data_IF_670830025353
#
_entry.id   IF_670830025353
#
_cell.length_a   1.000
_cell.length_b   1.000
_cell.length_c   1.000
_cell.angle_alpha   90.00
_cell.angle_beta   90.00
_cell.angle_gamma   90.00
#
_symmetry.space_group_name_H-M   'P 1'
#
loop_
_entity.id
_entity.type
_entity.pdbx_description
1 polymer ?
#
# COMPACT_ATOMS: atom_id res chain seq x y z
N UNK A 1 -17.54 1.77 -8.95
CA UNK A 1 -16.40 2.61 -8.20
C UNK A 1 -15.36 2.37 -7.25
N UNK A 2 -15.75 1.29 -6.39
CA UNK A 2 -15.23 1.12 -4.89
C UNK A 2 -14.30 -0.41 -5.26
N UNK A 3 -14.34 -1.08 -6.37
CA UNK A 3 -13.73 -2.48 -6.49
C UNK A 3 -11.98 -2.43 -6.61
N UNK A 4 -11.71 -0.91 -6.49
CA UNK A 4 -10.45 -1.15 -7.00
C UNK A 4 -9.38 -0.45 -5.94
N UNK A 5 -9.90 -0.69 -4.68
CA UNK A 5 -8.92 -0.29 -3.26
C UNK A 5 -8.95 -1.90 -2.51
N UNK A 6 -9.96 -2.82 -2.73
CA UNK A 6 -9.86 -3.88 -2.05
C UNK A 6 -8.73 -5.00 -2.90
N UNK A 7 -8.72 -4.77 -4.28
CA UNK A 7 -7.84 -5.36 -5.28
C UNK A 7 -6.54 -5.20 -4.41
N UNK A 8 -6.71 -3.93 -4.45
CA UNK A 8 -5.32 -3.25 -4.06
C UNK A 8 -4.23 -3.82 -2.60
N UNK A 9 -5.48 -4.07 -1.19
CA UNK A 9 -5.01 -4.04 -0.09
C UNK A 9 -4.53 -5.82 -0.19
N UNK A 10 -5.35 -6.86 -0.77
CA UNK A 10 -5.16 -8.23 -0.83
C UNK A 10 -4.04 -8.22 -2.14
N UNK A 11 -4.11 -7.43 -3.23
CA UNK A 11 -2.60 -7.59 -3.91
C UNK A 11 -1.81 -7.32 -3.74
N UNK A 12 -1.96 -6.11 -3.07
CA UNK A 12 -0.32 -5.73 -2.16
C UNK A 12 0.79 -6.43 -1.01
N UNK A 13 0.31 -7.45 -0.59
CA UNK A 13 0.46 -8.58 0.07
C UNK A 13 1.28 -9.29 -0.76
N UNK A 14 0.72 -9.44 -2.13
CA UNK A 14 1.39 -10.93 -2.89
C UNK A 14 2.72 -10.20 -3.48
N UNK A 15 2.46 -8.74 -3.86
CA UNK A 15 3.19 -8.01 -4.97
C UNK A 15 4.72 -7.63 -3.61
N UNK A 16 4.24 -7.47 -2.58
CA UNK A 16 5.55 -6.97 -1.28
C UNK A 16 7.10 -8.23 -1.70
N UNK A 17 6.55 -9.21 -2.73
CA UNK A 17 8.02 -10.07 -2.43
C UNK A 17 9.16 -9.40 -3.05
N UNK A 18 8.46 -8.25 -3.91
CA UNK A 18 9.78 -7.60 -5.34
C UNK A 18 9.77 -6.08 -4.70
N UNK A 19 9.04 -5.44 -3.57
CA UNK A 19 8.71 -3.97 -3.09
C UNK A 19 9.77 -3.80 -2.44
N UNK A 20 9.96 -4.98 -1.42
CA UNK A 20 10.54 -4.69 0.08
C UNK A 20 12.02 -4.45 -0.41
N UNK A 21 12.65 -5.15 -1.17
CA UNK A 21 14.17 -4.76 -1.42
C UNK A 21 14.26 -3.41 -2.42
N UNK A 22 13.36 -2.60 -2.18
CA UNK A 22 13.81 -1.40 -2.44
C UNK A 22 13.61 -0.20 -1.34
N UNK A 23 12.47 -0.70 -0.24
CA UNK A 23 12.63 -0.02 0.93
C UNK A 23 13.17 -0.16 1.77
N UNK A 24 14.50 -0.96 1.76
CA UNK A 24 14.92 -1.65 2.97
C UNK A 24 16.51 -0.68 3.57
N UNK A 25 16.62 0.70 2.75
CA UNK A 25 17.38 1.48 2.91
C UNK A 25 16.88 2.68 4.15
N UNK A 26 16.30 2.85 5.53
CA UNK A 26 15.85 3.39 6.44
C UNK A 26 15.18 2.69 7.71
N UNK A 27 16.34 2.75 8.85
CA UNK A 27 15.37 1.99 9.65
C UNK A 27 15.08 2.87 10.82
N UNK A 28 13.99 2.77 10.71
CA UNK A 28 13.14 3.38 12.14
C UNK A 28 12.27 4.36 12.17
N UNK A 29 10.74 4.80 12.11
CA UNK A 29 9.78 5.55 12.83
C UNK A 29 8.60 4.70 12.27
N UNK A 30 8.07 4.26 13.02
CA UNK A 30 6.28 4.31 12.87
C UNK A 30 5.92 5.49 12.80
N UNK A 31 5.05 5.88 11.71
CA UNK A 31 4.23 7.21 11.58
C UNK A 31 3.08 6.68 10.44
N UNK A 32 1.45 6.84 10.77
CA UNK A 32 0.78 6.76 10.02
C UNK A 32 0.89 8.18 9.39
N UNK A 33 0.66 7.86 7.94
CA UNK A 33 0.62 9.30 7.06
C UNK A 33 -0.90 8.80 5.99
N UNK A 34 -1.80 9.95 6.53
CA UNK A 34 -3.11 9.96 6.41
C UNK A 34 -2.63 10.97 5.63
N UNK A 35 -3.25 10.83 4.12
CA UNK A 35 -3.09 11.46 3.46
C UNK A 35 -4.43 12.74 3.60
N UNK A 36 -3.99 13.92 3.57
CA UNK A 36 -4.30 15.25 3.52
C UNK A 36 -4.44 16.23 2.48
N UNK A 37 -5.95 16.76 1.75
CA UNK A 37 -6.12 16.99 0.61
C UNK A 37 -5.87 18.64 1.26
N UNK A 38 -4.27 19.55 1.04
CA UNK A 38 -4.04 20.68 0.97
C UNK A 38 -5.00 21.65 -0.01
N UNK A 39 -5.54 22.65 -0.07
CA UNK A 39 -6.24 23.53 -0.86
C UNK A 39 -4.60 25.19 -1.11
N UNK A 40 -4.98 25.24 -2.50
CA UNK A 40 -3.95 26.68 -3.12
C UNK A 40 -4.30 27.61 -1.87
N UNK A 41 -2.96 28.27 -1.63
CA UNK A 41 -2.71 29.44 -1.48
C UNK A 41 -1.49 30.19 -2.41
N UNK A 42 -1.96 31.03 -2.99
CA UNK A 42 -0.85 32.03 -3.82
C UNK A 42 -0.16 33.06 -3.09
N UNK A 43 0.86 32.38 -3.01
CA UNK A 43 1.72 33.97 -2.53
C UNK A 43 2.65 34.21 -3.17
N UNK A 44 2.54 35.32 -4.07
CA UNK A 44 3.72 35.67 -5.36
C UNK A 44 5.01 36.01 -4.04
N UNK A 45 6.15 35.23 -4.59
CA UNK A 45 7.24 35.80 -4.58
C UNK A 45 7.98 35.87 -5.67
N UNK A 46 8.92 37.08 -5.75
CA UNK A 46 9.65 37.36 -6.61
C UNK A 46 10.57 36.54 -7.35
N UNK A 47 10.56 36.71 -8.99
CA UNK A 47 11.28 35.39 -9.25
C UNK A 47 12.16 36.11 -9.75
N UNK A 48 13.36 35.85 -9.75
CA UNK A 48 14.85 35.77 -10.10
C UNK A 48 14.60 34.54 -10.76
N UNK A 49 15.19 34.85 -12.30
CA UNK A 49 15.03 33.58 -13.13
C UNK A 49 16.62 33.45 -13.05
N UNK A 50 16.86 32.22 -12.55
CA UNK A 50 18.00 31.65 -12.73
C UNK A 50 17.69 30.63 -13.82
N UNK A 51 18.60 30.85 -14.99
CA UNK A 51 18.07 29.84 -16.05
C UNK A 51 19.03 28.73 -16.15
N UNK A 52 17.91 28.08 -15.27
CA UNK A 52 17.78 26.28 -15.27
C UNK A 52 18.19 25.85 -16.43
N UNK A 53 19.71 25.44 -16.73
CA UNK A 53 19.68 24.86 -18.21
C UNK A 53 19.45 23.73 -18.06
N UNK A 54 18.51 23.40 -19.01
CA UNK A 54 17.57 22.37 -19.48
C UNK A 54 18.48 21.24 -19.28
N UNK A 55 17.77 20.04 -18.21
CA UNK A 55 18.31 18.70 -18.56
C UNK A 55 18.50 17.86 -19.41
N UNK A 56 19.29 17.58 -20.33
CA UNK A 56 18.50 16.34 -21.45
C UNK A 56 18.80 15.05 -20.58
N UNK A 57 17.93 14.46 -20.78
CA UNK A 57 17.00 13.18 -20.21
C UNK A 57 16.46 12.56 -21.71
N UNK A 58 17.21 12.49 -23.01
CA UNK A 58 16.64 12.05 -23.93
C UNK A 58 17.13 10.62 -24.11
N UNK A 59 18.41 10.58 -23.30
CA UNK A 59 18.86 8.96 -23.05
C UNK A 59 17.78 8.50 -22.41
N UNK A 60 16.72 8.72 -21.91
CA UNK A 60 16.03 7.86 -21.19
C UNK A 60 14.43 8.08 -21.89
N UNK A 61 14.29 8.74 -22.90
CA UNK A 61 12.94 8.23 -23.93
C UNK A 61 12.81 7.09 -24.23
N UNK A 62 13.69 6.21 -24.33
CA UNK A 62 13.05 4.51 -24.76
C UNK A 62 11.87 4.47 -23.56
N UNK A 63 12.11 4.73 -22.19
CA UNK A 63 11.48 3.96 -21.41
C UNK A 63 9.74 4.46 -22.05
N UNK A 64 9.52 5.46 -22.47
CA UNK A 64 8.61 5.55 -22.83
C UNK A 64 7.72 3.95 -23.57
N UNK A 65 8.45 3.19 -24.20
CA UNK A 65 8.02 2.00 -24.57
C UNK A 65 8.40 0.90 -23.65
N UNK A 66 8.82 1.45 -22.31
CA UNK A 66 8.98 -0.10 -21.42
C UNK A 66 8.02 -1.05 -21.08
N UNK A 67 8.23 -2.20 -21.38
CA UNK A 67 6.84 -3.30 -20.82
C UNK A 67 7.96 -4.11 -19.65
N UNK A 68 6.96 -4.44 -18.50
CA UNK A 68 7.02 -5.33 -17.81
C UNK A 68 7.77 -7.11 -18.47
N UNK A 69 7.17 -7.41 -19.06
CA UNK A 69 6.95 -8.73 -20.08
C UNK A 69 7.85 -8.33 -20.84
N UNK A 70 8.64 -7.28 -21.50
CA UNK A 70 9.89 -7.51 -22.29
C UNK A 70 10.95 -8.45 -21.76
N UNK A 71 11.38 -9.04 -20.79
CA UNK A 71 12.39 -9.43 -20.08
C UNK A 71 12.17 -11.18 -20.07
N UNK A 72 10.62 -11.78 -20.03
CA UNK A 72 10.26 -13.06 -19.86
C UNK A 72 9.32 -13.75 -21.19
N UNK A 73 9.91 -14.97 -20.92
CA UNK A 73 9.29 -15.66 -22.30
C UNK A 73 7.91 -16.58 -21.75
N UNK A 74 7.32 -17.13 -22.73
CA UNK A 74 6.27 -17.51 -22.70
C UNK A 74 5.61 -18.63 -21.30
N UNK A 75 6.55 -19.07 -20.63
CA UNK A 75 7.17 -20.07 -19.33
C UNK A 75 7.14 -19.23 -18.25
N UNK A 76 7.46 -17.98 -18.11
CA UNK A 76 7.60 -16.84 -17.43
C UNK A 76 9.18 -16.88 -17.00
N UNK A 77 10.32 -17.62 -17.35
CA UNK A 77 11.23 -17.42 -17.22
C UNK A 77 12.06 -16.02 -18.13
N UNK A 78 13.25 -15.81 -17.21
CA UNK A 78 13.75 -14.82 -17.99
C UNK A 78 14.19 -15.21 -19.33
N UNK A 79 14.26 -14.21 -20.22
CA UNK A 79 14.47 -14.81 -21.55
C UNK A 79 16.62 -14.28 -21.88
N UNK A 80 16.63 -15.59 -22.54
CA UNK A 80 18.11 -15.67 -23.16
C UNK A 80 19.50 -16.15 -21.69
N UNK A 81 18.10 -16.84 -20.18
CA UNK A 81 18.75 -16.95 -19.29
C UNK A 81 18.27 -18.55 -18.94
N UNK A 82 19.86 -19.29 -18.54
CA UNK A 82 19.46 -20.41 -17.99
C UNK A 82 20.28 -19.81 -16.26
N UNK A 83 19.05 -19.97 -15.42
CA UNK A 83 19.43 -19.61 -13.98
C UNK A 83 20.55 -20.40 -13.10
N UNK A 84 20.62 -21.59 -13.88
CA UNK A 84 21.53 -22.68 -13.10
C UNK A 84 23.29 -22.42 -13.52
N UNK A 85 23.01 -21.96 -14.86
CA UNK A 85 24.49 -21.19 -14.75
C UNK A 85 24.63 -20.29 -13.81
N UNK A 86 23.39 -19.73 -13.36
CA UNK A 86 24.17 -18.39 -12.43
C UNK A 86 24.02 -18.86 -10.34
N UNK A 87 23.24 -19.83 -10.48
CA UNK A 87 23.59 -19.91 -8.95
C UNK A 87 23.29 -21.64 -8.77
N UNK A 88 24.23 -21.68 -8.05
CA UNK A 88 24.60 -23.54 -7.61
C UNK A 88 23.44 -23.53 -6.58
N UNK A 89 22.47 -24.93 -6.80
CA UNK A 89 21.80 -25.28 -5.56
C UNK A 89 22.43 -26.46 -5.14
N UNK A 90 22.49 -26.83 -3.89
CA UNK A 90 22.91 -27.97 -3.49
C UNK A 90 21.93 -28.96 -3.34
N UNK A 91 22.14 -30.24 -3.25
CA UNK A 91 20.97 -31.15 -3.12
C UNK A 91 20.28 -31.23 -2.05
N UNK A 92 20.36 -30.44 -0.98
CA UNK A 92 19.14 -29.95 0.31
C UNK A 92 18.69 -28.54 0.53
N UNK A 93 18.84 -28.23 -0.80
CA UNK A 93 18.67 -26.77 -0.84
C UNK A 93 17.06 -26.44 -0.46
N UNK A 94 15.80 -27.63 -0.37
CA UNK A 94 14.74 -27.47 0.27
C UNK A 94 14.65 -27.73 1.34
N UNK A 95 15.32 -27.87 2.58
CA UNK A 95 15.68 -28.54 3.31
C UNK A 95 15.69 -27.85 4.07
N UNK A 96 14.76 -26.95 4.39
CA UNK A 96 14.37 -25.61 5.48
C UNK A 96 13.60 -25.95 6.44
N UNK A 97 14.28 -25.51 8.02
CA UNK A 97 13.41 -25.17 9.16
C UNK A 97 13.76 -23.91 9.47
N UNK A 98 12.35 -24.03 9.80
CA UNK A 98 11.72 -22.43 10.60
C UNK A 98 11.15 -23.03 11.87
N UNK A 99 10.82 -21.59 12.94
CA UNK A 99 10.66 -21.24 13.74
C UNK A 99 8.89 -22.14 13.79
N UNK A 100 8.47 -23.09 14.83
CA UNK A 100 7.38 -23.80 15.00
C UNK A 100 5.97 -21.97 15.13
N UNK A 101 6.56 -20.91 15.46
CA UNK A 101 5.60 -20.10 15.87
C UNK A 101 5.44 -19.38 14.86
N UNK A 102 6.53 -19.44 13.53
CA UNK A 102 5.43 -18.77 12.23
C UNK A 102 4.88 -20.03 11.28
N UNK A 103 4.35 -21.59 12.16
CA UNK A 103 3.54 -21.89 11.22
C UNK A 103 2.33 -22.12 12.03
N UNK A 104 1.22 -20.81 13.03
CA UNK A 104 0.58 -20.67 13.47
C UNK A 104 -0.45 -19.75 13.38
N UNK A 105 -1.17 -19.99 13.00
CA UNK A 105 -2.56 -18.71 13.08
C UNK A 105 -3.39 -19.45 13.17
N UNK A 106 -3.68 -18.81 14.17
CA UNK A 106 -5.48 -19.14 15.25
C UNK A 106 -6.38 -18.23 14.06
N UNK A 107 -7.55 -19.18 15.17
CA UNK A 107 -9.09 -18.46 14.15
C UNK A 107 -9.33 -16.81 14.84
N UNK A 108 -8.55 -16.60 15.72
CA UNK A 108 -8.78 -15.55 16.34
C UNK A 108 -7.74 -14.45 15.18
N UNK A 109 -6.74 -14.67 14.87
CA UNK A 109 -6.14 -13.90 13.72
C UNK A 109 -6.60 -13.55 12.73
N UNK A 110 -7.45 -15.02 11.85
CA UNK A 110 -8.24 -15.27 10.89
C UNK A 110 -9.25 -13.91 10.82
N UNK A 111 -10.20 -14.41 12.08
CA UNK A 111 -11.28 -13.24 12.19
C UNK A 111 -10.59 -12.03 12.37
N UNK A 112 -10.06 -11.44 13.28
CA UNK A 112 -9.53 -10.22 13.48
C UNK A 112 -8.89 -9.61 11.47
N UNK A 113 -8.35 -10.30 10.94
CA UNK A 113 -7.66 -9.88 9.56
C UNK A 113 -8.89 -9.69 8.91
N UNK A 114 -10.21 -10.97 8.67
CA UNK A 114 -11.55 -10.91 7.72
C UNK A 114 -12.01 -9.70 8.26
N UNK A 115 -12.25 -9.00 9.58
CA UNK A 115 -12.99 -7.93 10.06
C UNK A 115 -12.30 -6.69 9.42
N UNK A 116 -10.61 -6.55 9.43
CA UNK A 116 -9.98 -5.17 10.03
C UNK A 116 -9.74 -5.40 8.00
N UNK A 117 -9.20 -5.96 7.42
CA UNK A 117 -8.85 -6.05 5.79
C UNK A 117 -9.88 -6.66 4.63
N UNK A 118 -10.78 -7.01 5.38
CA UNK A 118 -12.06 -7.75 4.28
C UNK A 118 -13.22 -6.86 4.39
N UNK A 119 -13.89 -6.96 5.51
CA UNK A 119 -15.43 -6.53 5.99
C UNK A 119 -15.50 -5.10 6.02
N UNK A 120 -14.46 -4.73 7.22
CA UNK A 120 -14.06 -2.93 6.82
C UNK A 120 -13.97 -2.00 5.37
N UNK A 121 -13.86 -2.86 4.24
CA UNK A 121 -13.98 -2.30 2.91
C UNK A 121 -15.25 -2.09 2.57
N UNK A 122 -16.39 -2.71 3.15
CA UNK A 122 -17.70 -2.91 2.95
C UNK A 122 -18.61 -2.49 4.08
N UNK A 123 -18.03 -1.50 5.01
CA UNK A 123 -18.37 -0.99 5.91
C UNK A 123 -19.33 -0.09 5.42
N UNK A 124 -20.51 0.63 6.09
CA UNK A 124 -21.33 1.65 6.20
C UNK A 124 -21.58 2.32 7.49
N UNK A 125 -21.73 3.77 7.15
CA UNK A 125 -21.77 4.16 8.37
C UNK A 125 -23.17 4.48 9.01
N UNK A 126 -23.23 3.88 10.08
CA UNK A 126 -24.33 3.99 11.10
C UNK A 126 -24.60 5.20 12.03
N UNK A 127 -25.72 6.32 12.10
CA UNK A 127 -25.81 7.27 12.74
C UNK A 127 -26.14 6.63 14.19
N UNK A 128 -25.54 6.87 15.33
CA UNK A 128 -25.76 6.40 16.38
C UNK A 128 -26.00 7.44 17.86
N UNK A 129 -27.58 7.10 18.17
CA UNK A 129 -27.56 8.54 18.86
C UNK A 129 -28.44 8.13 20.02
N UNK A 130 -27.83 6.94 21.03
CA UNK A 130 -28.48 6.47 21.82
C UNK A 130 -27.34 6.58 22.98
N UNK A 131 -26.40 6.67 22.58
CA UNK A 131 -24.79 6.88 23.55
C UNK A 131 -24.76 8.46 23.51
N UNK A 132 -23.89 8.71 24.78
CA UNK A 132 -23.31 9.65 24.87
C UNK A 132 -21.82 9.73 23.84
N UNK A 133 -21.01 10.73 23.46
CA UNK A 133 -20.00 10.77 22.50
C UNK A 133 -18.75 10.58 23.53
N UNK A 134 -17.88 9.89 23.00
CA UNK A 134 -16.89 9.72 23.57
C UNK A 134 -15.41 10.31 23.17
N UNK A 135 -14.11 10.07 23.53
CA UNK A 135 -12.93 10.46 22.88
C UNK A 135 -12.71 9.76 22.34
N UNK A 136 -12.57 9.79 20.64
CA UNK A 136 -11.80 8.88 19.37
C UNK A 136 -13.09 8.98 18.80
N UNK A 137 -14.66 9.08 19.25
CA UNK A 137 -15.79 9.20 18.41
C UNK A 137 -15.67 9.96 17.15
N UNK A 138 -16.28 9.70 15.80
CA UNK A 138 -16.86 11.02 14.75
C UNK A 138 -18.03 11.33 14.90
N UNK A 139 -18.17 12.70 15.36
CA UNK A 139 -19.30 13.38 15.44
C UNK A 139 -19.58 13.53 14.46
N UNK A 140 -21.44 13.86 14.25
CA UNK A 140 -21.76 15.09 13.25
C UNK A 140 -22.53 15.90 13.86
N UNK A 141 -22.03 17.41 13.85
CA UNK A 141 -22.43 18.92 14.51
C UNK A 141 -22.76 19.73 13.90
N UNK A 142 -23.26 20.28 14.13
CA UNK A 142 -23.89 21.86 13.96
C UNK A 142 -23.59 22.80 14.75
N UNK A 143 -23.05 24.04 14.26
CA UNK A 143 -22.60 25.08 15.49
C UNK A 143 -22.89 26.64 14.60
N UNK A 144 -22.71 27.56 15.78
CA UNK A 144 -22.96 28.93 15.42
C UNK A 144 -22.41 29.59 16.33
N UNK A 145 -21.39 30.03 15.56
CA UNK A 145 -20.22 30.64 16.35
C UNK A 145 -20.21 32.40 16.59
N UNK A 146 -19.67 32.75 17.89
CA UNK A 146 -19.95 34.16 17.89
C UNK A 146 -19.11 34.58 18.82
N UNK A 147 -18.50 36.31 18.87
CA UNK A 147 -18.10 36.89 19.53
C UNK A 147 -19.24 37.79 20.08
N UNK A 148 -18.42 38.51 21.29
CA UNK A 148 -19.66 39.05 21.72
C UNK A 148 -21.05 39.19 21.92
N UNK A 149 -21.59 37.68 21.64
CA UNK A 149 -22.85 37.97 20.78
C UNK A 149 -23.37 38.29 19.22
N UNK A 150 -21.62 38.51 18.71
CA UNK A 150 -22.40 38.70 17.04
C UNK A 150 -21.36 37.78 16.30
N UNK A 151 -21.82 36.98 15.43
CA UNK A 151 -22.15 35.65 14.68
C UNK A 151 -20.67 36.61 13.64
N UNK A 152 -19.67 35.63 13.47
CA UNK A 152 -18.96 35.87 12.37
C UNK A 152 -18.54 35.10 11.37
N UNK A 153 -17.56 35.48 10.23
CA UNK A 153 -17.86 34.47 8.91
C UNK A 153 -16.81 33.55 9.20
N UNK A 154 -17.65 31.90 8.34
CA UNK A 154 -16.94 31.03 8.54
C UNK A 154 -17.12 30.77 10.23
N UNK A 155 -18.03 31.00 10.86
CA UNK A 155 -18.38 30.34 12.33
C UNK A 155 -19.52 29.85 12.19
N UNK A 156 -20.51 29.22 10.74
CA UNK A 156 -21.77 28.35 11.33
C UNK A 156 -21.16 27.27 9.82
N UNK A 157 -22.33 26.53 10.37
CA UNK A 157 -22.42 25.32 9.48
C UNK A 157 -23.31 25.48 8.81
N UNK A 158 -24.58 25.84 9.08
CA UNK A 158 -25.06 26.53 8.25
C UNK A 158 -26.66 25.20 8.14
N UNK A 159 -26.71 24.57 9.18
CA UNK A 159 -27.64 23.29 9.55
C UNK A 159 -26.80 22.62 8.09
N UNK A 160 -25.83 22.75 7.89
CA UNK A 160 -25.27 21.21 6.50
C UNK A 160 -24.58 20.16 7.66
N UNK A 161 -24.46 20.12 9.00
CA UNK A 161 -24.07 19.60 9.56
C UNK A 161 -21.79 19.11 9.15
N UNK A 162 -21.23 18.99 10.30
CA UNK A 162 -19.80 18.76 10.14
C UNK A 162 -19.40 17.64 10.68
N UNK A 163 -18.48 16.81 10.05
CA UNK A 163 -18.29 15.60 10.60
C UNK A 163 -16.73 15.85 11.31
N UNK A 164 -16.53 15.41 13.10
CA UNK A 164 -15.77 15.99 13.68
C UNK A 164 -15.07 14.56 14.35
N UNK A 165 -13.78 14.30 14.22
CA UNK A 165 -13.23 13.27 15.36
C UNK A 165 -12.60 14.08 16.39
N UNK A 166 -13.15 13.04 17.66
CA UNK A 166 -13.06 14.01 19.00
C UNK A 166 -11.77 13.44 19.33
N UNK A 167 -10.71 14.24 19.95
CA UNK A 167 -9.67 14.08 20.12
C UNK A 167 -8.29 14.41 18.96
N UNK A 168 -9.21 14.45 17.67
CA UNK A 168 -8.45 14.77 16.67
C UNK A 168 -7.26 15.77 16.93
N UNK A 169 -7.61 16.60 17.12
CA UNK A 169 -7.13 18.05 17.43
C UNK A 169 -6.98 18.85 16.21
N UNK A 170 -8.21 18.80 15.30
CA UNK A 170 -8.46 19.45 13.83
C UNK A 170 -9.00 20.90 13.85
N UNK A 171 -9.72 20.91 15.25
CA UNK A 171 -10.67 22.38 15.73
C UNK A 171 -9.80 23.11 16.69
N UNK A 172 -9.69 23.75 17.12
CA UNK A 172 -9.08 25.13 17.76
C UNK A 172 -8.98 24.19 19.58
N UNK A 173 -8.33 24.53 19.81
CA UNK A 173 -8.02 23.86 21.55
C UNK A 173 -9.45 24.13 22.25
N UNK A 174 -9.23 23.02 22.97
CA UNK A 174 -10.62 22.81 23.69
C UNK A 174 -12.06 22.63 23.58
N UNK A 175 -12.22 22.42 21.70
CA UNK A 175 -13.51 22.34 21.27
C UNK A 175 -14.10 21.30 21.48
N UNK A 176 -13.25 20.36 20.76
CA UNK A 176 -13.34 18.80 20.77
C UNK A 176 -14.07 18.30 22.54
N UNK A 177 -12.82 18.45 23.25
CA UNK A 177 -13.28 18.19 24.59
C UNK A 177 -14.19 18.23 25.20
N UNK A 178 -15.02 19.59 24.68
CA UNK A 178 -16.12 20.16 25.25
C UNK A 178 -17.78 18.96 24.65
N UNK A 179 -17.03 18.70 23.68
CA UNK A 179 -18.37 17.69 23.35
C UNK A 179 -18.59 16.39 23.37
N UNK A 180 -17.66 16.22 24.25
CA UNK A 180 -16.91 14.50 25.18
C UNK A 180 -18.20 14.79 26.23
N UNK A 181 -18.99 13.15 26.06
CA UNK A 181 -20.01 13.24 27.61
C UNK A 181 -21.40 14.30 26.88
N UNK A 182 -21.83 14.56 25.99
CA UNK A 182 -22.93 14.79 25.19
C UNK A 182 -24.06 13.84 24.55
N UNK A 183 -24.71 14.02 24.34
CA UNK A 183 -25.73 12.66 23.65
C UNK A 183 -26.46 13.87 22.52
N UNK A 184 -26.60 12.73 21.05
CA UNK A 184 -27.26 13.37 20.07
C UNK A 184 -28.19 13.64 20.49
N UNK A 185 -28.50 14.99 19.90
CA UNK A 185 -29.78 15.88 19.68
C UNK A 185 -29.65 16.94 21.03
N UNK A 186 -28.26 16.91 21.82
CA UNK A 186 -28.33 18.26 22.61
C UNK A 186 -28.11 19.78 21.87
N UNK A 187 -28.04 20.52 22.32
CA UNK A 187 -27.45 22.17 22.19
C UNK A 187 -27.10 22.51 23.18
N UNK A 188 -25.89 22.55 23.30
CA UNK A 188 -24.60 23.50 24.43
C UNK A 188 -24.21 23.96 23.87
N UNK A 189 -23.33 24.76 24.69
CA UNK A 189 -22.34 25.91 24.37
C UNK A 189 -20.80 25.48 24.64
N UNK A 190 -19.92 25.95 23.45
CA UNK A 190 -18.75 25.44 23.54
C UNK A 190 -18.04 26.75 23.29
N UNK A 191 -17.15 26.86 24.46
CA UNK A 191 -16.30 28.39 24.45
C UNK A 191 -14.63 28.20 24.55
N UNK A 192 -14.24 29.04 23.67
CA UNK A 192 -12.51 28.66 23.22
C UNK A 192 -12.38 29.82 22.82
N UNK A 193 -10.81 30.07 23.14
CA UNK A 193 -10.15 30.90 22.67
C UNK A 193 -9.58 30.83 21.27
N UNK A 194 -9.42 31.93 20.65
CA UNK A 194 -8.44 31.69 19.30
C UNK A 194 -7.34 32.10 19.45
N UNK A 195 -6.39 31.14 19.02
CA UNK A 195 -4.87 31.46 18.92
C UNK A 195 -4.32 32.97 18.56
N UNK A 196 -3.45 33.45 19.09
CA UNK A 196 -3.13 35.05 18.89
C UNK A 196 -2.37 35.25 17.60
N UNK A 197 -2.27 33.95 16.80
CA UNK A 197 -1.76 33.81 15.45
C UNK A 197 -2.45 32.89 14.35
N UNK A 198 -4.11 33.26 14.95
CA UNK A 198 -4.85 32.16 14.20
C UNK A 198 -4.63 32.70 12.22
N UNK A 199 -4.32 33.81 12.18
CA UNK A 199 -4.47 34.05 10.80
C UNK A 199 -5.50 35.09 10.44
N UNK A 200 -6.17 35.32 11.05
CA UNK A 200 -7.42 36.35 10.72
C UNK A 200 -7.50 37.59 12.35
N UNK A 201 -6.93 38.60 11.01
CA UNK A 201 -6.86 39.43 13.42
C UNK A 201 -8.19 40.22 13.46
N UNK A 202 -9.59 39.49 13.13
CA UNK A 202 -11.10 39.98 13.66
C UNK A 202 -10.80 38.83 14.40
N UNK A 203 -9.94 37.52 14.44
CA UNK A 203 -10.47 36.43 15.69
C UNK A 203 -9.18 36.20 16.53
N UNK A 204 -7.64 36.48 16.12
CA UNK A 204 -6.69 36.36 16.85
C UNK A 204 -6.91 37.04 18.69
N UNK A 205 -6.55 35.87 19.34
CA UNK A 205 -6.47 36.07 20.81
C UNK A 205 -7.82 36.42 21.32
N UNK A 206 -9.21 36.09 20.53
CA UNK A 206 -10.80 36.08 21.05
C UNK A 206 -11.38 35.23 21.85
N UNK A 207 -12.07 35.30 22.62
CA UNK A 207 -13.19 34.12 22.83
C UNK A 207 -14.66 34.85 21.85
N UNK A 208 -14.72 33.18 21.82
CA UNK A 208 -15.48 32.81 20.72
C UNK A 208 -17.29 31.88 21.66
N UNK A 209 -17.84 32.07 21.11
CA UNK A 209 -18.82 30.98 22.43
C UNK A 209 -19.33 30.25 20.62
N UNK A 210 -19.28 29.06 20.77
CA UNK A 210 -20.09 28.17 19.33
C UNK A 210 -21.10 27.16 20.05
N UNK A 211 -22.83 27.90 19.91
CA UNK A 211 -24.02 27.14 20.09
C UNK A 211 -23.75 26.16 19.33
N UNK A 212 -23.20 24.85 19.93
CA UNK A 212 -23.12 23.63 19.35
C UNK A 212 -24.13 22.85 19.14
N UNK A 213 -24.88 21.95 18.31
CA UNK A 213 -25.81 20.76 18.12
C UNK A 213 -24.55 19.69 17.87
N UNK A 214 -25.08 18.55 19.37
CA UNK A 214 -24.36 17.19 18.54
C UNK A 214 -25.75 16.59 17.45
N UNK A 215 -25.56 16.29 16.08
CA UNK A 215 -26.55 15.77 15.37
C UNK A 215 -26.73 14.06 15.92
N UNK A 216 -25.27 13.43 15.49
CA UNK A 216 -24.92 12.22 16.15
C UNK A 216 -23.95 11.54 16.03
N UNK A 217 -23.88 10.96 16.76
CA UNK A 217 -22.48 9.74 16.30
C UNK A 217 -22.34 8.77 14.87
N UNK A 218 -21.10 9.38 14.38
CA UNK A 218 -21.10 8.16 13.00
C UNK A 218 -20.27 7.30 13.58
N UNK A 219 -20.75 6.34 13.59
CA UNK A 219 -19.95 4.58 13.18
C UNK A 219 -19.57 3.99 11.95
N UNK A 220 -18.88 3.15 11.79
CA UNK A 220 -18.54 2.32 10.45
C UNK A 220 -18.58 0.72 11.41
N UNK A 221 -19.64 0.28 10.37
CA UNK A 221 -19.89 -0.85 10.84
C UNK A 221 -19.77 -1.75 9.85
N UNK A 222 -18.59 -2.93 9.80
CA UNK A 222 -18.66 -3.71 8.87
C UNK A 222 -20.25 -4.84 8.96
N UNK A 223 -20.16 -5.39 8.09
CA UNK A 223 -20.84 -6.04 7.37
C UNK A 223 -21.08 -7.49 8.20
N UNK A 224 -22.73 -8.10 8.11
CA UNK A 224 -22.25 -9.49 9.33
C UNK A 224 -21.83 -10.84 8.40
N UNK A 225 -20.61 -11.23 8.45
CA UNK A 225 -20.34 -11.97 7.69
C UNK A 225 -21.03 -13.33 7.55
N UNK A 226 -21.60 -13.78 6.38
CA UNK A 226 -21.90 -15.17 6.17
C UNK A 226 -21.75 -15.67 5.04
N UNK A 227 -22.12 -16.61 4.55
CA UNK A 227 -21.94 -17.33 3.00
C UNK A 227 -22.19 -16.78 2.33
N UNK A 228 -23.92 -16.37 2.15
CA UNK A 228 -24.47 -15.15 1.44
C UNK A 228 -23.65 -14.36 0.83
N UNK A 229 -23.27 -13.51 2.30
CA UNK A 229 -22.43 -12.31 1.70
C UNK A 229 -20.93 -12.68 1.16
N UNK A 230 -20.47 -13.99 1.43
CA UNK A 230 -19.11 -14.13 1.07
C UNK A 230 -19.26 -14.39 -0.25
N UNK A 231 -20.52 -15.43 -0.66
CA UNK A 231 -20.71 -15.92 -2.51
C UNK A 231 -21.26 -14.35 -2.82
N UNK A 232 -21.94 -13.25 -2.27
CA UNK A 232 -22.54 -12.39 -3.54
C UNK A 232 -21.36 -11.08 -3.46
N UNK A 233 -20.24 -10.90 -2.49
CA UNK A 233 -19.25 -9.73 -2.45
C UNK A 233 -17.70 -10.27 -3.22
N UNK A 234 -17.31 -11.75 -2.95
CA UNK A 234 -16.44 -12.63 -3.16
C UNK A 234 -16.93 -13.88 -4.54
N UNK A 235 -17.22 -13.95 -4.43
CA UNK A 235 -18.06 -15.10 -5.49
C UNK A 235 -17.17 -14.82 -6.82
N UNK A 236 -17.65 -13.84 -7.88
CA UNK A 236 -17.14 -13.65 -8.65
C UNK A 236 -15.75 -13.42 -8.88
N UNK A 237 -15.20 -12.46 -8.06
CA UNK A 237 -14.17 -11.55 -8.34
C UNK A 237 -13.20 -12.98 -7.73
N UNK A 238 -13.28 -13.95 -6.37
CA UNK A 238 -12.34 -14.60 -6.17
C UNK A 238 -12.52 -15.96 -5.93
N UNK A 239 -13.74 -16.40 -6.81
CA UNK A 239 -14.03 -17.91 -6.72
C UNK A 239 -14.54 -18.47 -5.33
N UNK A 240 -14.64 -17.35 -4.04
CA UNK A 240 -15.58 -17.84 -2.63
C UNK A 240 -16.81 -17.72 -2.33
N UNK A 241 -17.47 -18.32 -2.24
CA UNK A 241 -18.65 -18.87 -1.08
C UNK A 241 -18.89 -18.90 -0.47
N UNK A 242 -18.45 -19.68 0.55
CA UNK A 242 -18.62 -19.77 2.28
C UNK A 242 -17.61 -19.13 2.69
N UNK A 243 -17.94 -18.89 4.11
CA UNK A 243 -17.04 -18.88 5.31
C UNK A 243 -15.72 -19.63 5.34
N UNK A 244 -16.03 -21.05 5.48
CA UNK A 244 -14.68 -21.90 5.23
C UNK A 244 -13.79 -21.61 4.36
N UNK A 245 -13.87 -21.13 3.23
CA UNK A 245 -13.73 -21.07 1.87
C UNK A 245 -12.37 -19.66 1.83
N UNK A 246 -13.15 -19.01 2.34
CA UNK A 246 -12.52 -17.32 2.97
C UNK A 246 -11.76 -17.64 4.58
N UNK A 247 -12.22 -18.18 4.95
CA UNK A 247 -10.80 -18.64 6.29
C UNK A 247 -9.73 -19.31 5.76
N UNK A 248 -10.07 -20.33 5.07
CA UNK A 248 -8.68 -21.04 4.43
C UNK A 248 -8.05 -20.40 3.88
N UNK A 249 -8.80 -19.38 2.72
CA UNK A 249 -7.53 -18.49 2.08
C UNK A 249 -6.72 -17.14 2.80
N UNK A 250 -7.49 -16.69 3.70
CA UNK A 250 -7.00 -16.05 4.36
C UNK A 250 -5.96 -16.56 5.51
N UNK A 251 -6.13 -17.82 6.05
CA UNK A 251 -5.37 -18.54 6.56
C UNK A 251 -3.62 -18.70 5.89
N UNK A 252 -4.62 -19.24 4.43
CA UNK A 252 -3.19 -19.19 3.47
C UNK A 252 -2.30 -18.60 3.47
N UNK A 253 -2.72 -16.83 2.85
CA UNK A 253 -2.00 -16.36 2.82
C UNK A 253 -1.08 -15.24 4.43
N UNK A 254 -1.69 -15.70 5.50
CA UNK A 254 -0.84 -15.11 6.51
C UNK A 254 -0.35 -16.09 6.93
N UNK A 255 -0.24 -17.36 6.51
CA UNK A 255 1.01 -18.41 6.68
C UNK A 255 2.20 -18.14 5.82
N UNK A 256 1.45 -17.72 4.25
CA UNK A 256 2.61 -17.23 3.42
C UNK A 256 3.49 -16.08 3.22
N UNK A 257 3.03 -15.43 3.98
CA UNK A 257 3.34 -13.91 4.56
C UNK A 257 4.27 -14.10 5.45
N UNK A 258 3.76 -15.06 6.54
CA UNK A 258 4.81 -15.00 7.67
C UNK A 258 5.88 -16.15 7.73
N UNK A 259 6.12 -16.75 6.19
CA UNK A 259 7.06 -17.82 5.86
C UNK A 259 7.56 -17.62 5.07
N UNK A 260 7.50 -16.76 4.20
CA UNK A 260 8.14 -16.58 2.96
C UNK A 260 9.13 -15.81 3.00
N UNK A 261 9.57 -14.98 3.81
CA UNK A 261 10.68 -14.12 4.30
C UNK A 261 11.91 -15.20 4.65
N UNK A 262 11.34 -15.85 5.80
CA UNK A 262 12.09 -16.75 6.45
C UNK A 262 12.86 -17.98 5.62
N UNK A 263 11.97 -18.33 4.73
CA UNK A 263 11.71 -19.51 4.10
C UNK A 263 12.93 -18.85 2.92
N UNK A 264 12.60 -17.88 2.16
CA UNK A 264 13.71 -17.29 1.31
C UNK A 264 15.24 -16.99 1.67
N UNK A 265 15.29 -16.47 3.54
CA UNK A 265 16.58 -15.83 3.81
C UNK A 265 17.33 -17.23 4.41
N UNK A 266 16.78 -18.38 4.83
CA UNK A 266 17.02 -19.47 4.76
C UNK A 266 17.66 -20.33 3.84
N UNK A 267 16.47 -20.30 2.42
CA UNK A 267 17.40 -20.61 1.41
C UNK A 267 18.47 -19.99 0.96
N UNK A 268 18.34 -18.80 0.65
CA UNK A 268 19.46 -17.69 0.64
C UNK A 268 20.88 -18.14 0.99
N UNK A 269 20.83 -18.55 1.93
CA UNK A 269 22.27 -18.64 2.56
C UNK A 269 22.74 -20.12 2.58
N UNK A 270 22.10 -20.84 2.07
CA UNK A 270 22.51 -22.45 1.54
C UNK A 270 23.07 -22.26 -0.01
N UNK A 271 22.59 -21.32 -0.32
CA UNK A 271 22.53 -21.20 -2.28
C UNK A 271 24.33 -20.35 -2.42
N UNK A 272 24.55 -20.22 -3.87
CA UNK A 272 25.34 -19.28 -4.04
C UNK A 272 25.57 -18.87 -5.49
N UNK A 273 25.79 -17.58 -5.56
CA UNK A 273 26.03 -16.90 -7.05
C UNK A 273 26.88 -16.81 -7.71
N UNK A 274 26.64 -17.13 -8.95
CA UNK A 274 28.36 -16.42 -9.73
C UNK A 274 28.67 -14.69 -9.33
N UNK A 275 30.20 -14.91 -9.47
CA UNK A 275 30.44 -13.68 -9.57
C UNK A 275 29.93 -12.21 -10.19
N UNK A 276 29.89 -13.05 -11.61
CA UNK A 276 29.02 -12.17 -12.05
C UNK A 276 27.63 -12.13 -12.52
N UNK A 277 26.84 -11.24 -12.35
CA UNK A 277 25.41 -11.64 -12.85
C UNK A 277 25.16 -11.27 -14.43
N UNK A 278 24.02 -11.96 -14.50
CA UNK A 278 23.20 -11.33 -16.57
C UNK A 278 23.52 -10.15 -16.58
N UNK A 279 23.85 -9.53 -17.15
CA UNK A 279 23.47 -8.27 -17.42
C UNK A 279 22.57 -7.40 -18.38
N UNK A 280 21.86 -8.15 -18.74
CA UNK A 280 20.83 -8.24 -19.66
C UNK A 280 19.39 -8.12 -18.24
N UNK A 281 19.76 -8.99 -17.16
CA UNK A 281 18.64 -8.98 -16.20
C UNK A 281 18.82 -7.22 -15.13
N UNK A 282 20.17 -7.08 -15.29
CA UNK A 282 21.04 -6.04 -14.12
C UNK A 282 19.65 -4.78 -14.81
N UNK A 283 20.39 -5.01 -16.42
CA UNK A 283 19.34 -3.55 -16.97
C UNK A 283 18.31 -3.90 -17.02
N UNK A 284 16.96 -4.51 -17.27
CA UNK A 284 15.68 -5.15 -17.10
C UNK A 284 15.50 -4.62 -15.63
N UNK A 285 16.20 -4.55 -14.66
CA UNK A 285 15.48 -4.18 -13.21
C UNK A 285 15.76 -2.34 -13.01
N UNK A 286 17.04 -2.56 -13.17
CA UNK A 286 17.15 -0.73 -13.28
C UNK A 286 16.08 -0.30 -14.22
N UNK A 287 15.89 -0.84 -15.50
CA UNK A 287 14.85 0.41 -16.62
C UNK A 287 13.58 -0.18 -15.83
N UNK A 288 13.40 -1.31 -15.05
CA UNK A 288 11.93 -1.36 -14.19
C UNK A 288 11.77 0.04 -13.31
N UNK A 289 12.79 0.28 -12.44
CA UNK A 289 12.81 1.27 -11.42
C UNK A 289 12.79 2.71 -11.77
N UNK A 290 13.68 2.88 -12.85
CA UNK A 290 13.37 4.27 -13.78
C UNK A 290 12.23 4.37 -14.38
N UNK A 291 11.40 3.31 -15.03
CA UNK A 291 10.18 3.83 -15.26
C UNK A 291 9.20 3.83 -14.50
N UNK A 292 9.43 3.61 -13.46
CA UNK A 292 8.49 3.91 -12.28
C UNK A 292 9.06 5.59 -11.96
N UNK A 293 10.27 5.93 -12.07
CA UNK A 293 10.61 7.21 -11.81
C UNK A 293 10.16 7.98 -13.06
N UNK A 294 10.29 7.65 -14.49
CA UNK A 294 10.05 8.05 -15.34
C UNK A 294 8.09 8.58 -15.40
N UNK A 295 7.51 7.68 -14.82
CA UNK A 295 5.45 7.41 -15.35
C UNK A 295 5.43 8.70 -13.97
N UNK A 296 6.34 8.91 -12.42
CA UNK A 296 6.01 9.41 -11.91
C UNK A 296 6.33 10.79 -11.87
N UNK A 297 7.57 10.78 -12.49
CA UNK A 297 8.22 12.47 -13.26
C UNK A 297 7.09 13.12 -14.19
N UNK A 298 6.45 12.07 -15.42
CA UNK A 298 5.40 12.62 -16.11
C UNK A 298 4.02 12.75 -15.38
N UNK A 299 3.32 12.22 -14.51
CA UNK A 299 2.44 12.53 -13.94
C UNK A 299 2.55 13.82 -13.65
N UNK A 300 3.98 14.35 -12.81
CA UNK A 300 3.41 15.71 -12.09
C UNK A 300 4.14 16.73 -13.26
N UNK A 301 4.08 16.63 -14.41
CA UNK A 301 4.60 17.44 -15.42
C UNK A 301 6.38 18.18 -15.29
N UNK A 302 7.11 16.98 -15.00
CA UNK A 302 8.59 17.67 -14.25
C UNK A 302 9.37 16.52 -15.13
N UNK A 303 10.69 16.67 -15.15
CA UNK A 303 11.86 15.58 -15.38
C UNK A 303 12.01 14.63 -14.40
N UNK A 304 12.74 13.64 -14.96
CA UNK A 304 13.06 12.73 -13.44
C UNK A 304 14.36 13.69 -12.84
N UNK A 305 15.28 14.05 -12.96
CA UNK A 305 15.90 14.44 -12.12
C UNK A 305 15.63 15.19 -11.48
N UNK A 306 14.53 16.69 -12.00
CA UNK A 306 13.56 17.56 -10.86
C UNK A 306 13.25 16.55 -9.86
N UNK A 307 12.11 15.17 -10.16
CA UNK A 307 11.63 14.61 -9.09
C UNK A 307 12.63 14.21 -8.46
N UNK A 308 13.51 13.82 -8.40
CA UNK A 308 15.26 12.98 -7.67
C UNK A 308 15.21 14.50 -6.67
N UNK A 309 15.61 15.05 -7.48
CA UNK A 309 16.05 16.43 -6.50
C UNK A 309 15.22 17.25 -5.63
N UNK A 310 14.20 16.74 -5.69
CA UNK A 310 12.83 17.29 -4.95
C UNK A 310 12.72 16.20 -3.12
N UNK A 311 13.25 15.26 -3.51
CA UNK A 311 13.38 14.35 -2.22
C UNK A 311 11.97 13.43 -2.03
N UNK A 312 11.39 14.28 -3.09
CA UNK A 312 9.36 13.57 -2.79
C UNK A 312 9.63 11.41 -2.81
N UNK A 313 10.94 11.40 -3.95
CA UNK A 313 11.08 9.58 -3.30
C UNK A 313 11.39 9.18 -1.97
N UNK A 314 11.98 9.99 -0.63
CA UNK A 314 12.63 9.72 0.20
C UNK A 314 13.73 10.14 0.53
N UNK A 315 14.50 9.82 -0.56
CA UNK A 315 16.01 10.73 -0.59
C UNK A 315 16.32 11.69 -2.18
N UNK A 316 17.15 12.66 -1.85
CA UNK A 316 17.49 13.68 -2.44
C UNK A 316 18.47 13.07 -3.50
N UNK A 317 18.63 13.22 -5.09
CA UNK A 317 19.77 12.82 -5.65
C UNK A 317 20.16 13.66 -7.18
N UNK A 318 21.30 13.97 -7.14
CA UNK A 318 21.14 15.37 -8.00
C UNK A 318 21.79 14.64 -9.58
N UNK A 319 21.51 13.59 -9.43
CA UNK A 319 21.28 13.35 -10.99
C UNK A 319 20.26 12.15 -10.94
N UNK A 320 19.88 11.49 -12.55
CA UNK A 320 19.64 10.08 -12.44
C UNK A 320 20.90 9.09 -12.33
N UNK A 321 21.66 8.74 -13.13
CA UNK A 321 23.04 8.15 -12.99
C UNK A 321 23.25 8.20 -11.23
N UNK A 322 23.33 9.22 -10.35
CA UNK A 322 24.15 9.10 -9.04
C UNK A 322 22.30 8.31 -8.52
N UNK A 323 21.25 8.39 -8.89
CA UNK A 323 20.16 7.38 -8.25
C UNK A 323 20.98 5.99 -8.49
N UNK A 324 21.10 5.81 -9.75
CA UNK A 324 21.39 4.47 -10.46
C UNK A 324 22.32 3.50 -9.64
N UNK A 325 23.51 4.88 -9.45
CA UNK A 325 24.36 3.92 -8.58
C UNK A 325 24.18 3.69 -6.74
N UNK A 326 24.02 4.33 -6.47
CA UNK A 326 23.27 4.53 -5.00
C UNK A 326 22.44 3.01 -4.98
N UNK A 327 21.13 2.71 -5.64
CA UNK A 327 20.35 1.62 -5.87
C UNK A 327 21.35 0.03 -6.04
N UNK A 328 22.44 0.14 -6.82
CA UNK A 328 22.82 -0.79 -7.69
C UNK A 328 23.02 -2.24 -6.52
N UNK A 329 23.25 -1.91 -5.00
CA UNK A 329 23.27 -3.37 -4.26
C UNK A 329 21.93 -3.56 -4.36
N UNK A 330 20.68 -2.91 -4.45
CA UNK A 330 19.44 -3.35 -4.91
C UNK A 330 19.34 -4.35 -5.95
N UNK A 331 19.69 -3.93 -6.89
CA UNK A 331 19.30 -3.98 -8.45
C UNK A 331 19.96 -5.83 -8.46
N UNK A 332 21.05 -5.82 -7.67
CA UNK A 332 22.17 -6.81 -7.43
C UNK A 332 21.08 -8.30 -6.69
N UNK A 333 20.47 -7.68 -5.66
CA UNK A 333 19.92 -8.41 -4.68
C UNK A 333 18.36 -9.02 -5.35
N UNK A 334 17.87 -7.72 -6.04
CA UNK A 334 16.78 -8.24 -7.27
C UNK A 334 16.65 -9.51 -8.27
N UNK A 335 18.03 -9.30 -8.20
CA UNK A 335 18.49 -10.22 -9.71
C UNK A 335 19.06 -11.17 -9.42
N UNK A 336 19.64 -11.58 -8.12
CA UNK A 336 19.57 -12.69 -7.25
C UNK A 336 18.47 -13.33 -7.00
N UNK A 337 17.48 -12.28 -6.21
CA UNK A 337 15.97 -13.42 -5.80
C UNK A 337 15.56 -13.78 -7.40
N UNK A 338 15.63 -12.99 -8.09
CA UNK A 338 14.97 -13.30 -10.10
C UNK A 338 15.64 -14.58 -10.21
N UNK A 339 16.66 -14.79 -10.37
CA UNK A 339 17.59 -16.44 -10.70
C UNK A 339 17.62 -17.11 -9.43
N UNK A 340 17.44 -16.96 -8.50
CA UNK A 340 17.04 -17.86 -7.41
C UNK A 340 16.13 -19.03 -7.37
N UNK A 341 14.71 -18.24 -7.93
CA UNK A 341 13.56 -18.78 -7.71
C UNK A 341 13.71 -19.70 -9.20
N UNK A 342 14.02 -19.06 -10.53
CA UNK A 342 14.01 -19.69 -11.97
C UNK A 342 14.72 -20.82 -11.55
N UNK A 343 16.11 -20.58 -10.94
CA UNK A 343 16.91 -21.72 -11.01
C UNK A 343 16.26 -23.17 -10.41
N UNK A 344 15.37 -22.93 -9.19
CA UNK A 344 14.60 -23.78 -8.73
C UNK A 344 13.39 -24.46 -9.35
N UNK A 345 12.84 -23.56 -10.07
CA UNK A 345 11.66 -23.85 -11.32
C UNK A 345 12.30 -24.53 -12.63
N UNK A 346 13.45 -24.14 -12.93
CA UNK A 346 14.33 -25.36 -13.94
C UNK A 346 14.64 -26.55 -12.88
N UNK A 347 15.41 -26.71 -12.37
CA UNK A 347 16.12 -27.76 -11.63
C UNK A 347 14.52 -28.49 -11.15
N UNK A 348 12.97 -28.20 -10.81
CA UNK A 348 12.00 -28.89 -10.45
C UNK A 348 11.17 -29.07 -11.74
N UNK A 349 12.02 -28.51 -13.01
CA UNK A 349 10.84 -28.36 -14.31
C UNK A 349 9.47 -27.95 -14.44
N UNK A 350 9.62 -26.63 -13.40
CA UNK A 350 7.98 -26.08 -13.56
C UNK A 350 8.08 -25.04 -14.09
N UNK A 351 6.81 -24.64 -15.22
CA UNK A 351 7.02 -23.71 -15.83
C UNK A 351 5.12 -22.98 -15.86
N UNK A 352 5.43 -21.77 -16.16
CA UNK A 352 3.50 -21.22 -16.32
C UNK A 352 3.38 -20.91 -17.57
N UNK A 353 2.87 -21.84 -18.17
CA UNK A 353 2.07 -21.41 -19.03
C UNK A 353 0.46 -20.93 -18.76
N UNK A 354 -0.61 -20.39 -20.01
CA UNK A 354 -1.15 -19.56 -20.00
C UNK A 354 -2.33 -20.35 -19.16
N UNK A 355 -2.34 -21.48 -19.16
CA UNK A 355 -3.89 -22.72 -18.63
C UNK A 355 -3.28 -22.47 -16.78
N UNK A 356 -2.08 -22.62 -16.33
CA UNK A 356 -1.46 -22.71 -15.08
C UNK A 356 -1.48 -21.24 -14.73
N UNK A 357 -1.29 -20.15 -15.14
CA UNK A 357 -1.31 -18.76 -15.08
C UNK A 357 -3.15 -18.23 -15.04
N UNK A 358 -4.16 -18.70 -15.10
CA UNK A 358 -4.98 -18.96 -15.26
C UNK A 358 -6.02 -19.43 -14.01
N UNK A 359 -5.02 -20.64 -14.12
CA UNK A 359 -5.62 -21.55 -13.00
C UNK A 359 -5.25 -21.13 -11.34
N UNK A 360 -4.28 -20.60 -11.48
CA UNK A 360 -3.35 -19.96 -10.17
C UNK A 360 -3.40 -18.76 -9.81
N UNK A 361 -3.91 -17.89 -10.34
CA UNK A 361 -4.21 -16.42 -10.73
C UNK A 361 -4.63 -16.02 -9.37
N UNK A 362 -5.77 -16.39 -9.58
CA UNK A 362 -6.76 -16.07 -8.11
C UNK A 362 -5.99 -16.49 -6.35
N UNK A 363 -5.69 -17.74 -6.99
CA UNK A 363 -4.60 -18.02 -5.50
C UNK A 363 -3.83 -17.02 -4.83
N UNK A 364 -3.24 -16.52 -5.71
CA UNK A 364 -2.41 -15.48 -5.88
C UNK A 364 -2.53 -14.02 -5.55
N UNK A 365 -3.20 -13.55 -6.10
CA UNK A 365 -3.70 -11.82 -6.86
C UNK A 365 -5.04 -11.91 -5.94
N UNK A 366 -5.92 -12.77 -5.59
CA UNK A 366 -7.39 -12.86 -5.21
C UNK A 366 -8.01 -11.96 -5.66
N UNK A 367 -8.18 -12.67 -7.33
CA UNK A 367 -8.93 -12.41 -8.67
C UNK A 367 -8.86 -13.76 -9.49
N UNK A 368 -10.05 -13.71 -10.18
CA UNK A 368 -10.25 -15.05 -11.20
C UNK A 368 -9.51 -14.38 -12.39
N UNK A 369 -9.81 -12.59 -13.06
CA UNK A 369 -9.35 -12.17 -13.99
C UNK A 369 -8.23 -11.64 -14.14
N UNK A 370 -7.52 -12.15 -15.16
CA UNK A 370 -5.64 -11.54 -15.02
C UNK A 370 -6.25 -10.55 -15.76
N UNK A 371 -7.45 -9.76 -16.29
CA UNK A 371 -7.09 -9.11 -18.24
C UNK A 371 -6.78 -7.67 -17.12
N UNK A 372 -7.23 -7.11 -16.31
CA UNK A 372 -6.34 -5.90 -15.91
C UNK A 372 -5.00 -5.96 -15.37
N UNK A 373 -4.04 -7.14 -15.30
CA UNK A 373 -3.21 -7.28 -14.77
C UNK A 373 -2.00 -7.68 -16.07
N UNK A 374 -2.94 -7.78 -17.06
CA UNK A 374 -2.46 -8.72 -18.39
C UNK A 374 -2.18 -7.07 -19.07
N UNK A 375 -3.05 -6.39 -18.97
CA UNK A 375 -3.24 -5.08 -20.16
C UNK A 375 -2.45 -4.54 -19.26
N UNK A 376 -1.75 -4.32 -18.09
CA UNK A 376 -0.63 -3.45 -17.22
C UNK A 376 0.57 -3.53 -17.61
N UNK A 377 0.48 -5.06 -16.88
CA UNK A 377 1.92 -5.62 -16.73
C UNK A 377 2.40 -6.75 -18.17
N UNK A 378 1.10 -6.84 -18.86
CA UNK A 378 1.60 -8.02 -19.87
C UNK A 378 1.77 -9.58 -19.36
N UNK A 379 1.29 -10.53 -20.30
CA UNK A 379 0.82 -11.75 -19.50
C UNK A 379 2.17 -12.45 -19.16
N UNK A 380 3.07 -12.72 -19.56
CA UNK A 380 4.73 -13.08 -19.44
C UNK A 380 5.15 -12.69 -18.17
N UNK A 381 4.66 -11.61 -17.66
CA UNK A 381 5.12 -10.91 -16.67
C UNK A 381 4.12 -11.77 -15.34
N UNK A 382 2.80 -11.62 -15.49
CA UNK A 382 2.18 -12.02 -14.79
C UNK A 382 2.46 -13.70 -14.46
N UNK A 383 2.99 -14.69 -16.04
CA UNK A 383 3.24 -15.70 -15.52
C UNK A 383 4.10 -16.39 -14.58
N UNK A 384 5.60 -15.03 -15.47
CA UNK A 384 6.73 -15.03 -14.12
C UNK A 384 6.46 -14.85 -12.80
N UNK A 385 5.40 -14.29 -12.22
CA UNK A 385 4.89 -14.20 -10.75
C UNK A 385 4.40 -15.04 -10.20
N UNK A 386 3.13 -16.07 -10.99
CA UNK A 386 2.75 -17.10 -10.88
C UNK A 386 3.63 -17.97 -10.28
N UNK A 387 4.68 -17.91 -11.58
CA UNK A 387 5.53 -19.09 -11.09
C UNK A 387 6.69 -18.85 -10.14
N UNK A 388 6.96 -17.40 -9.49
CA UNK A 388 7.98 -17.68 -8.43
C UNK A 388 6.96 -17.96 -7.18
N UNK A 389 5.91 -17.23 -7.14
CA UNK A 389 4.65 -17.54 -6.27
C UNK A 389 4.38 -19.42 -5.59
N UNK A 390 4.50 -20.00 -6.69
CA UNK A 390 4.48 -21.80 -6.64
C UNK A 390 5.75 -22.13 -6.23
N UNK A 391 6.74 -21.70 -6.53
CA UNK A 391 7.99 -22.40 -6.11
C UNK A 391 8.07 -21.47 -4.87
N UNK A 392 7.46 -20.90 -4.04
CA UNK A 392 7.94 -20.59 -2.79
C UNK A 392 6.92 -20.89 -2.28
N UNK A 393 5.82 -20.73 -2.70
CA UNK A 393 4.40 -22.11 -2.00
C UNK A 393 5.05 -23.48 -1.76
N UNK A 394 5.94 -23.91 -3.03
CA UNK A 394 6.37 -25.43 -2.66
C UNK A 394 7.10 -25.74 -1.72
N UNK A 395 7.88 -24.62 -1.17
CA UNK A 395 9.39 -24.84 -0.14
C UNK A 395 8.97 -24.58 1.05
N UNK A 396 7.39 -23.79 1.52
CA UNK A 396 7.11 -22.85 2.19
C UNK A 396 6.30 -24.79 3.17
N UNK A 397 5.41 -25.68 1.84
CA UNK A 397 4.82 -26.36 1.86
C UNK A 397 5.70 -27.52 2.45
N UNK A 398 7.04 -27.91 2.39
CA UNK A 398 7.76 -28.45 2.78
C UNK A 398 8.95 -28.39 4.15
N UNK A 399 8.55 -27.03 4.67
CA UNK A 399 9.09 -26.63 5.65
C UNK A 399 8.99 -27.56 7.19
N UNK A 400 10.50 -27.73 7.78
CA UNK A 400 10.35 -28.48 9.16
C UNK A 400 10.15 -27.64 10.06
N UNK A 401 9.45 -27.55 11.02
CA UNK A 401 9.18 -26.71 12.14
C UNK A 401 10.28 -27.03 13.43
N UNK A 402 10.41 -26.58 14.01
CA UNK A 402 11.59 -26.73 14.96
C UNK A 402 10.88 -25.54 16.62
#
# INVERSE_FOLDING_TARGET
MKLSTMNRALAAVLALGMTAALAGCSSAASGEATAESAATEETAASSTTEETAEVDESAYDYLADFSFSQAYDDNGYLKDVTALDYVTLPDDYADITIDADLGKVTDEDISSYIDQNVLSNYATDEQVTDRAAADGDTVNIDYVGSIDGVEFDGGNTQGNGADLTLGSHSYIDGFEDQIVGHMPGETFDVTVTFPEDYGNEDLNGKEAVFKTTLNYIKESKNPDLTDDWVASNLGETMNLNTIDELNSFVKNTMLYDQQASTVYSALHDKVSFAKELPQNVLDYYRDVVLYRVYTYAKSYGTTMTALLQSGMLGTSYDSVDAYVKDIQGSLNTITEQALLMQAIAEKQGLVCDTALMNQDFGKFYGSTDPSAYISSYGENYIKMNVLQSEVMQNLIDNVKYE
#
